data_IF_932880665616
#
_entry.id   IF_932880665616
#
_cell.length_a   1.000
_cell.length_b   1.000
_cell.length_c   1.000
_cell.angle_alpha   90.00
_cell.angle_beta   90.00
_cell.angle_gamma   90.00
#
_symmetry.space_group_name_H-M   'P 1'
#
loop_
_entity.id
_entity.type
_entity.pdbx_description
1 polymer ?
#
# COMPACT_ATOMS: atom_id res chain seq x y z
N UNK A 1 -1.88 5.09 1.87
CA UNK A 1 -3.62 4.47 1.68
C UNK A 1 -4.68 5.17 2.12
N UNK A 2 -4.69 6.18 3.38
CA UNK A 2 -5.47 6.36 4.05
C UNK A 2 -6.07 7.43 3.29
N UNK A 3 -5.05 8.34 3.15
CA UNK A 3 -5.25 9.24 1.89
C UNK A 3 -5.92 9.38 0.62
N UNK A 4 -5.63 8.02 -0.14
CA UNK A 4 -5.79 7.54 -1.19
C UNK A 4 -7.25 7.17 -1.02
N UNK A 5 -7.78 6.59 0.14
CA UNK A 5 -9.26 5.82 0.33
C UNK A 5 -10.26 7.40 0.66
N UNK A 6 -9.49 8.40 1.34
CA UNK A 6 -10.37 9.64 1.58
C UNK A 6 -10.41 10.41 0.28
N UNK A 7 -9.58 10.32 -0.42
CA UNK A 7 -9.63 10.72 -2.38
C UNK A 7 -10.31 10.29 -3.01
N UNK A 8 -10.88 8.72 -2.53
CA UNK A 8 -11.72 8.40 -3.07
C UNK A 8 -11.38 7.35 -3.72
N UNK A 9 -10.21 6.72 -3.39
CA UNK A 9 -9.74 6.00 -4.35
C UNK A 9 -9.19 4.32 -4.01
N UNK A 10 -9.88 3.41 -4.48
CA UNK A 10 -9.28 2.04 -4.28
C UNK A 10 -8.08 1.92 -5.27
N UNK A 11 -6.49 1.68 -5.17
CA UNK A 11 -5.35 1.41 -6.01
C UNK A 11 -5.46 -0.17 -6.65
N UNK A 12 -5.98 -1.23 -5.73
CA UNK A 12 -6.67 -2.38 -6.20
C UNK A 12 -4.97 -3.76 -6.80
N UNK A 13 -3.86 -2.95 -7.17
CA UNK A 13 -2.45 -3.15 -6.70
C UNK A 13 -1.36 -2.46 -5.71
N UNK A 14 -2.18 -2.81 -4.62
CA UNK A 14 -1.32 -1.92 -3.30
C UNK A 14 -0.23 -2.83 -2.95
N UNK A 15 0.57 -3.50 -3.73
CA UNK A 15 1.48 -4.27 -3.44
C UNK A 15 2.93 -3.52 -3.23
N UNK A 16 4.06 -3.83 -2.46
CA UNK A 16 5.08 -3.27 -2.36
C UNK A 16 5.92 -2.68 -3.63
N UNK A 17 5.92 -3.43 -4.73
CA UNK A 17 6.62 -2.97 -5.87
C UNK A 17 6.08 -1.52 -6.37
N UNK A 18 4.49 -1.19 -6.02
CA UNK A 18 3.68 -0.05 -6.53
C UNK A 18 4.27 0.93 -5.35
N UNK A 19 5.17 0.84 -4.58
CA UNK A 19 5.65 2.24 -3.24
C UNK A 19 7.32 2.40 -3.55
N UNK A 20 7.25 3.61 -3.88
CA UNK A 20 8.63 4.35 -4.15
C UNK A 20 9.33 4.90 -3.03
N UNK A 21 10.66 4.81 -2.47
CA UNK A 21 10.79 5.79 -1.81
C UNK A 21 11.84 6.63 -2.44
N UNK A 22 11.16 7.94 -2.28
CA UNK A 22 11.45 8.69 -2.83
C UNK A 22 12.40 9.82 -1.54
N UNK A 23 13.95 9.69 -1.76
CA UNK A 23 15.25 10.15 -0.81
C UNK A 23 15.28 11.77 -0.89
N UNK A 24 15.26 12.24 0.46
CA UNK A 24 14.81 13.84 -0.24
C UNK A 24 14.89 14.38 1.23
N UNK A 25 14.56 15.52 2.09
CA UNK A 25 14.82 16.56 3.57
C UNK A 25 13.24 16.81 3.38
N UNK A 26 11.91 16.28 4.07
CA UNK A 26 12.11 14.23 4.46
C UNK A 26 11.84 13.68 3.24
N UNK A 27 12.41 12.04 3.51
CA UNK A 27 12.38 11.26 2.77
C UNK A 27 10.70 11.36 2.87
N UNK A 28 10.29 10.55 1.53
CA UNK A 28 8.90 10.54 1.16
C UNK A 28 8.64 9.04 -0.01
N UNK A 29 7.75 8.15 1.06
CA UNK A 29 6.98 7.08 0.16
C UNK A 29 5.81 7.43 -1.05
N UNK A 30 5.90 7.41 -1.77
CA UNK A 30 5.02 7.53 -3.01
C UNK A 30 4.00 6.06 -3.51
N UNK A 31 2.96 6.06 -3.72
CA UNK A 31 2.53 5.34 -4.02
C UNK A 31 2.33 5.79 -5.84
N UNK A 32 2.42 4.71 -6.96
CA UNK A 32 2.57 4.64 -8.21
C UNK A 32 1.56 3.43 -9.13
N UNK A 33 1.63 3.34 -10.52
CA UNK A 33 0.95 2.39 -11.39
C UNK A 33 -0.59 2.60 -10.73
N UNK A 34 -1.60 3.53 -11.08
CA UNK A 34 -2.41 3.19 -11.01
C UNK A 34 -3.63 3.12 -11.42
N UNK A 35 -2.95 2.23 -12.57
CA UNK A 35 -3.49 2.07 -13.84
C UNK A 35 -4.92 1.55 -13.85
N UNK A 36 -4.82 -0.06 -12.92
CA UNK A 36 -6.24 -0.53 -12.45
C UNK A 36 -6.93 -0.25 -10.68
N UNK A 37 -6.84 1.15 -10.41
CA UNK A 37 -7.20 1.85 -9.71
C UNK A 37 -9.16 1.83 -9.93
N UNK A 38 -9.38 2.08 -9.01
CA UNK A 38 -10.92 2.55 -9.35
C UNK A 38 -11.64 3.70 -8.35
N UNK A 39 -12.12 4.24 -8.99
CA UNK A 39 -12.47 5.78 -8.16
C UNK A 39 -14.22 5.88 -8.48
N UNK A 40 -14.40 6.34 -6.66
CA UNK A 40 -16.21 6.32 -5.80
C UNK A 40 -16.16 7.81 -5.52
N UNK A 41 -17.31 8.02 -5.75
CA UNK A 41 -17.72 9.51 -5.33
C UNK A 41 -18.23 8.87 -3.55
N UNK A 42 -19.07 8.08 -3.44
CA UNK A 42 -19.21 7.59 -2.26
C UNK A 42 -18.75 6.22 -1.71
N UNK A 43 -18.73 5.80 -0.57
CA UNK A 43 -18.46 4.67 -0.14
C UNK A 43 -19.48 3.93 0.41
N UNK A 44 -19.74 2.34 -0.32
CA UNK A 44 -20.30 1.60 0.40
C UNK A 44 -20.07 0.93 1.55
N UNK A 45 -20.92 0.50 2.16
CA UNK A 45 -20.31 -0.91 2.94
C UNK A 45 -19.03 -1.99 2.28
N UNK A 46 -19.41 -1.99 1.17
CA UNK A 46 -18.37 -2.89 0.52
C UNK A 46 -17.05 -2.13 0.34
N UNK A 47 -17.27 -0.94 -0.36
CA UNK A 47 -16.12 0.00 -0.33
C UNK A 47 -15.42 0.26 1.00
N UNK A 48 -15.33 0.16 2.03
CA UNK A 48 -15.34 0.58 2.82
C UNK A 48 -14.95 -0.60 4.10
N UNK A 49 -15.13 -1.23 3.43
CA UNK A 49 -14.13 -3.14 4.20
C UNK A 49 -13.37 -3.09 3.14
N UNK A 50 -13.43 -3.34 2.00
CA UNK A 50 -12.19 -3.22 0.82
C UNK A 50 -11.18 -2.15 1.35
N UNK A 51 -11.46 -0.97 1.70
CA UNK A 51 -10.15 0.07 2.41
C UNK A 51 -9.81 -0.10 3.52
N UNK A 52 -10.69 -0.85 4.29
CA UNK A 52 -9.77 -1.54 5.84
C UNK A 52 -8.55 -2.78 5.58
N UNK A 53 -9.27 -3.45 4.58
CA UNK A 53 -8.18 -4.68 4.01
C UNK A 53 -6.97 -4.08 3.47
N UNK A 54 -7.50 -3.69 2.52
CA UNK A 54 -5.60 -2.48 1.62
C UNK A 54 -5.17 -1.53 3.14
N UNK A 55 -5.45 -1.34 4.37
CA UNK A 55 -5.55 -0.71 5.12
C UNK A 55 -3.95 -1.89 6.27
N UNK A 56 -4.83 -2.82 6.15
CA UNK A 56 -4.21 -3.78 7.12
C UNK A 56 -3.07 -4.59 6.26
N UNK A 57 -3.36 -5.23 4.69
CA UNK A 57 -2.13 -5.43 4.22
C UNK A 57 -0.70 -4.41 4.05
N UNK A 58 -0.94 -2.92 3.72
CA UNK A 58 0.15 -2.07 3.81
C UNK A 58 0.17 -2.50 5.22
N UNK A 59 0.04 -2.44 6.29
CA UNK A 59 0.52 -2.43 7.80
C UNK A 59 1.75 -4.17 8.06
N UNK A 60 1.11 -4.79 7.44
CA UNK A 60 2.03 -6.00 7.50
C UNK A 60 3.00 -6.50 6.30
N UNK A 61 3.25 -5.01 5.46
CA UNK A 61 4.33 -5.17 4.86
C UNK A 61 5.45 -4.64 5.50
N UNK A 62 5.31 -4.09 7.19
CA UNK A 62 6.41 -2.83 7.20
C UNK A 62 7.16 -4.23 8.29
N UNK A 63 5.62 -4.97 9.10
CA UNK A 63 6.44 -6.38 9.84
C UNK A 63 7.06 -7.80 8.55
N UNK A 64 6.61 -7.43 7.93
CA UNK A 64 7.66 -8.44 6.87
C UNK A 64 8.90 -7.91 6.04
N UNK A 65 8.75 -7.00 5.91
CA UNK A 65 10.15 -6.23 5.74
C UNK A 65 11.16 -6.60 7.06
N UNK A 66 10.97 -6.03 7.55
CA UNK A 66 11.58 -6.53 9.34
C UNK A 66 12.09 -7.73 9.62
N UNK A 67 10.86 -8.96 8.76
CA UNK A 67 11.43 -10.16 9.46
C UNK A 67 12.52 -10.44 8.19
N UNK A 68 12.37 -10.02 6.87
CA UNK A 68 13.00 -10.34 5.71
C UNK A 68 14.50 -9.85 6.42
N UNK A 69 14.68 -8.39 6.43
CA UNK A 69 15.70 -7.51 7.27
C UNK A 69 16.71 -8.80 8.53
N UNK A 70 15.61 -9.47 9.78
CA UNK A 70 16.36 -10.16 10.41
C UNK A 70 16.79 -11.30 10.08
N UNK A 71 16.39 -11.95 8.99
CA UNK A 71 16.58 -13.28 8.37
C UNK A 71 17.99 -12.84 7.78
N UNK A 72 17.99 -12.07 7.22
CA UNK A 72 19.34 -11.63 5.60
C UNK A 72 18.65 -12.02 4.17
N UNK A 73 17.44 -12.00 4.44
CA UNK A 73 16.67 -11.98 3.33
C UNK A 73 16.74 -10.68 2.14
N UNK A 74 16.72 -11.27 1.00
CA UNK A 74 15.85 -10.06 -0.34
C UNK A 74 14.56 -9.44 0.41
N UNK A 75 14.83 -8.14 -0.20
CA UNK A 75 13.55 -7.37 0.45
C UNK A 75 12.49 -7.88 -0.35
N UNK A 76 11.08 -8.20 0.37
CA UNK A 76 9.78 -8.42 0.13
C UNK A 76 9.45 -10.02 -0.80
N UNK A 77 10.11 -10.84 0.18
CA UNK A 77 9.90 -12.82 0.10
C UNK A 77 8.40 -12.77 0.40
N UNK A 78 7.46 -11.95 1.00
CA UNK A 78 6.43 -12.54 1.15
C UNK A 78 5.19 -12.08 0.83
N UNK A 79 5.47 -11.05 -0.09
CA UNK A 79 3.79 -10.01 -1.04
C UNK A 79 4.96 -10.28 -1.94
N UNK A 80 5.79 -11.34 -2.86
CA UNK A 80 5.12 -12.08 -4.02
C UNK A 80 5.98 -12.73 -4.50
#
# INVERSE_FOLDING_TARGET
MKEIHKAGVHHRDNYPKNILLVRGNPDRLVWIDFDVATTFTDFGPEQLALSAHEIELVKGFGDALRDDQAEGLPPNTKFY
#
